data_IF_188334994037
#
_entry.id   IF_188334994037
#
_cell.length_a   1.000
_cell.length_b   1.000
_cell.length_c   1.000
_cell.angle_alpha   90.00
_cell.angle_beta   90.00
_cell.angle_gamma   90.00
#
_symmetry.space_group_name_H-M   'P 1'
#
loop_
_entity.id
_entity.type
_entity.pdbx_description
1 polymer ?
#
# COMPACT_ATOMS: atom_id res chain seq x y z
N UNK A 1 -14.87 1.90 19.25
CA UNK A 1 -14.81 3.05 18.48
C UNK A 1 -13.35 2.72 17.70
N UNK A 2 -12.21 2.49 18.90
CA UNK A 2 -10.56 3.02 18.21
C UNK A 2 -9.79 2.08 17.55
N UNK A 3 -10.47 0.83 17.63
CA UNK A 3 -10.29 -0.42 16.90
C UNK A 3 -9.74 -0.38 15.29
N UNK A 4 -8.55 -0.10 14.83
CA UNK A 4 -8.85 -0.04 13.11
C UNK A 4 -9.25 -1.40 12.65
N UNK A 5 -9.52 -2.58 12.84
CA UNK A 5 -9.76 -3.59 12.83
C UNK A 5 -11.90 -3.26 12.51
N UNK A 6 -12.08 -3.36 13.40
CA UNK A 6 -13.61 -2.72 13.40
C UNK A 6 -13.89 -1.82 12.33
N UNK A 7 -13.32 -0.16 11.91
CA UNK A 7 -13.37 0.60 11.51
C UNK A 7 -13.39 -0.47 9.92
N UNK A 8 -12.50 -1.57 9.57
CA UNK A 8 -12.89 -1.77 8.47
C UNK A 8 -14.00 -2.68 8.45
N UNK A 9 -14.23 -2.74 9.47
CA UNK A 9 -15.37 -4.03 9.50
C UNK A 9 -16.61 -3.35 9.32
N UNK A 10 -16.97 -2.06 9.53
CA UNK A 10 -17.67 -1.32 9.42
C UNK A 10 -18.04 -0.56 7.99
N UNK A 11 -17.07 -0.43 7.63
CA UNK A 11 -16.99 -0.17 6.21
C UNK A 11 -17.09 -1.44 5.40
N UNK A 12 -17.01 -2.30 5.42
CA UNK A 12 -17.38 -3.89 4.57
C UNK A 12 -18.66 -3.70 4.91
N UNK A 13 -19.46 -3.36 6.22
CA UNK A 13 -20.53 -3.86 6.10
C UNK A 13 -21.80 -2.85 5.19
N UNK A 14 -20.92 -1.67 4.58
CA UNK A 14 -22.28 -0.74 3.50
C UNK A 14 -22.08 -1.37 2.40
N UNK A 15 -20.69 -2.46 2.06
CA UNK A 15 -20.91 -3.53 0.71
C UNK A 15 -21.68 -4.02 0.90
N UNK A 16 -21.74 -4.73 1.71
CA UNK A 16 -23.06 -5.96 1.87
C UNK A 16 -23.96 -5.21 1.60
N UNK A 17 -24.44 -4.25 2.07
CA UNK A 17 -25.69 -3.16 2.34
C UNK A 17 -25.94 -2.46 0.80
N UNK A 18 -24.80 -2.55 -0.29
CA UNK A 18 -25.30 -2.21 -1.72
C UNK A 18 -25.34 -3.71 -2.76
N UNK A 19 -24.76 -5.27 -1.86
CA UNK A 19 -25.07 -6.27 -2.40
C UNK A 19 -23.43 -6.12 -3.46
N UNK A 20 -22.23 -5.75 -2.68
CA UNK A 20 -21.12 -5.52 -3.19
C UNK A 20 -20.18 -6.04 -2.26
N UNK A 21 -19.17 -6.98 -3.14
CA UNK A 21 -18.14 -7.47 -2.22
C UNK A 21 -16.24 -6.98 -2.89
N UNK A 22 -15.90 -6.06 -2.33
CA UNK A 22 -14.77 -6.18 -2.59
C UNK A 22 -13.31 -7.17 -2.65
N UNK A 23 -12.73 -7.22 -3.48
CA UNK A 23 -11.96 -8.56 -3.32
C UNK A 23 -10.44 -7.37 -3.60
N UNK A 24 -9.34 -7.83 -2.45
CA UNK A 24 -8.17 -7.24 -2.49
C UNK A 24 -6.92 -7.92 -2.57
N UNK A 25 -5.92 -7.51 -2.65
CA UNK A 25 -4.60 -7.96 -2.56
C UNK A 25 -3.43 -6.91 -2.31
N UNK A 26 -2.56 -7.21 -1.17
CA UNK A 26 -1.74 -6.68 -0.99
C UNK A 26 -0.21 -6.85 -1.40
N UNK A 27 0.73 -6.00 -1.85
CA UNK A 27 1.99 -6.24 -2.26
C UNK A 27 2.66 -5.40 -1.21
N UNK A 28 3.62 -6.29 -0.40
CA UNK A 28 4.36 -5.57 0.54
C UNK A 28 5.85 -5.80 0.66
N UNK A 29 6.12 -4.35 -0.05
CA UNK A 29 7.61 -4.25 0.37
C UNK A 29 8.01 -3.82 1.83
N UNK A 30 9.90 -4.39 1.51
CA UNK A 30 10.47 -4.50 2.98
C UNK A 30 12.20 -4.70 2.35
N UNK A 31 12.74 -3.62 3.61
CA UNK A 31 14.02 -4.54 3.33
C UNK A 31 14.79 -5.07 4.53
N UNK A 32 15.56 -6.72 3.70
CA UNK A 32 16.73 -6.75 4.61
C UNK A 32 17.94 -5.86 4.85
N UNK A 33 17.90 -5.71 6.08
CA UNK A 33 19.13 -4.93 6.37
C UNK A 33 20.35 -5.59 7.82
N UNK A 34 21.41 -5.69 7.58
CA UNK A 34 22.18 -6.40 9.11
C UNK A 34 21.57 -5.95 10.09
N UNK A 35 22.00 -6.59 10.71
CA UNK A 35 21.39 -6.34 12.59
C UNK A 35 21.72 -5.74 12.86
N UNK A 36 23.49 -5.28 12.74
CA UNK A 36 24.15 -4.65 13.05
C UNK A 36 24.09 -2.77 12.37
N UNK A 37 24.08 -1.68 13.52
CA UNK A 37 24.29 -0.47 12.62
C UNK A 37 25.68 0.07 12.56
N UNK A 38 25.76 0.96 11.65
CA UNK A 38 26.87 1.91 11.65
C UNK A 38 27.11 2.37 12.98
N UNK A 39 28.65 2.56 12.97
CA UNK A 39 28.99 3.74 13.78
C UNK A 39 28.70 4.62 14.57
N UNK A 40 27.79 5.16 13.73
CA UNK A 40 26.48 6.30 13.91
C UNK A 40 25.20 5.90 14.18
N UNK A 41 25.09 4.59 14.21
CA UNK A 41 23.60 3.95 14.69
C UNK A 41 22.79 3.96 13.42
N UNK A 42 23.46 4.00 12.00
CA UNK A 42 22.12 4.00 10.84
C UNK A 42 22.15 2.56 10.12
N UNK A 43 21.17 1.90 9.81
CA UNK A 43 20.99 0.92 9.34
C UNK A 43 21.72 0.86 8.35
N UNK A 44 22.06 -0.44 8.01
CA UNK A 44 23.49 -0.79 6.87
C UNK A 44 22.35 -2.14 5.78
N UNK A 45 23.11 -2.20 4.53
CA UNK A 45 22.87 -3.01 3.98
C UNK A 45 22.92 -4.00 3.75
N UNK A 46 22.15 -5.60 3.80
CA UNK A 46 22.25 -6.96 4.04
C UNK A 46 23.87 -7.31 3.92
N UNK A 47 24.32 -8.38 4.54
CA UNK A 47 25.32 -9.20 4.03
C UNK A 47 24.68 -10.15 3.18
N UNK A 48 25.65 -10.43 2.44
CA UNK A 48 25.20 -11.54 1.32
C UNK A 48 25.16 -12.83 2.00
N UNK A 49 24.25 -13.79 2.52
CA UNK A 49 24.41 -14.82 3.01
C UNK A 49 25.60 -16.12 2.23
N UNK A 50 26.26 -16.55 2.96
CA UNK A 50 27.81 -17.30 2.77
C UNK A 50 28.74 -16.51 2.24
N UNK A 51 28.98 -15.49 2.76
CA UNK A 51 29.84 -14.28 2.00
C UNK A 51 30.22 -13.30 2.97
N UNK A 52 31.21 -12.46 2.87
CA UNK A 52 31.92 -11.44 3.84
C UNK A 52 31.01 -9.94 2.88
N UNK A 53 30.57 -10.33 2.09
CA UNK A 53 30.32 -8.91 1.30
C UNK A 53 28.95 -8.09 1.48
N UNK A 54 28.81 -7.09 1.53
CA UNK A 54 27.73 -6.35 2.27
C UNK A 54 26.90 -5.73 0.75
N UNK A 55 25.55 -6.54 0.33
CA UNK A 55 25.18 -5.81 -0.94
C UNK A 55 25.09 -4.13 -1.34
N UNK A 56 24.99 -4.00 -2.70
CA UNK A 56 25.13 -2.55 -3.22
C UNK A 56 24.90 -2.00 -4.19
N UNK A 57 24.34 -3.60 -5.08
CA UNK A 57 23.87 -3.57 -6.24
C UNK A 57 22.30 -3.50 -6.83
N UNK A 58 22.26 -2.56 -7.72
CA UNK A 58 20.23 -2.54 -8.13
C UNK A 58 20.44 -3.85 -8.48
N UNK A 59 18.93 -4.51 -8.20
CA UNK A 59 19.15 -5.38 -7.90
C UNK A 59 17.51 -6.06 -9.05
N UNK A 60 17.06 -5.07 -9.53
CA UNK A 60 15.26 -5.48 -9.94
C UNK A 60 14.86 -7.07 -10.38
N UNK A 61 14.23 -7.38 -9.94
CA UNK A 61 13.72 -9.02 -10.58
C UNK A 61 15.32 -9.81 -11.03
N UNK A 62 16.35 -9.87 -10.30
CA UNK A 62 17.59 -10.61 -10.18
C UNK A 62 16.91 -11.88 -9.43
N UNK A 63 16.91 -13.17 -10.48
CA UNK A 63 16.97 -13.99 -9.76
C UNK A 63 18.29 -14.50 -9.24
N UNK A 64 19.42 -14.17 -9.35
CA UNK A 64 20.87 -14.53 -8.62
C UNK A 64 20.54 -13.86 -7.12
N UNK A 65 19.68 -12.64 -6.90
CA UNK A 65 19.66 -12.05 -5.45
C UNK A 65 18.45 -13.11 -4.86
N UNK A 66 17.41 -13.85 -5.73
CA UNK A 66 16.66 -14.75 -4.88
C UNK A 66 17.46 -15.42 -4.44
N UNK A 67 18.05 -16.30 -5.24
CA UNK A 67 19.10 -17.49 -4.61
C UNK A 67 19.87 -17.26 -3.68
N UNK A 68 20.68 -16.20 -3.62
CA UNK A 68 21.70 -15.89 -2.60
C UNK A 68 20.48 -15.81 -0.98
N UNK A 69 19.21 -15.39 -0.90
CA UNK A 69 18.21 -15.76 0.01
C UNK A 69 17.46 -16.54 -0.15
N UNK A 70 17.54 -17.61 -0.83
CA UNK A 70 16.98 -18.95 -1.25
C UNK A 70 16.04 -19.18 0.81
N UNK A 71 17.20 -19.66 1.60
CA UNK A 71 16.93 -20.07 2.74
C UNK A 71 16.06 -19.32 3.57
N UNK A 72 16.06 -18.05 3.20
CA UNK A 72 15.03 -17.36 3.92
C UNK A 72 13.82 -16.56 3.29
N UNK A 73 14.26 -16.75 2.10
CA UNK A 73 12.05 -17.31 1.90
C UNK A 73 11.74 -18.39 1.76
N UNK A 74 12.62 -19.28 1.99
CA UNK A 74 11.75 -21.14 2.46
C UNK A 74 11.09 -20.64 3.71
N UNK A 75 11.96 -20.02 4.93
CA UNK A 75 11.57 -20.47 6.16
C UNK A 75 10.29 -19.39 6.60
N UNK A 76 10.22 -18.05 5.08
CA UNK A 76 9.25 -17.02 5.13
C UNK A 76 8.01 -17.45 4.35
N UNK A 77 8.14 -18.84 3.44
CA UNK A 77 6.82 -19.41 2.90
C UNK A 77 6.47 -20.36 4.04
N UNK A 78 7.38 -21.48 4.63
CA UNK A 78 6.72 -22.39 5.58
C UNK A 78 6.31 -21.75 6.62
N UNK A 79 6.47 -20.67 7.30
CA UNK A 79 5.82 -19.43 7.93
C UNK A 79 4.57 -18.90 7.82
N UNK A 80 4.51 -18.56 6.39
CA UNK A 80 3.14 -18.32 6.00
C UNK A 80 1.62 -19.10 5.83
N UNK A 81 2.32 -20.72 5.58
CA UNK A 81 1.79 -21.68 5.18
C UNK A 81 1.60 -22.48 6.43
N UNK A 82 2.37 -22.02 7.54
CA UNK A 82 1.29 -22.44 9.18
C UNK A 82 0.53 -21.75 9.49
N UNK A 83 0.40 -20.10 8.55
CA UNK A 83 -0.52 -19.50 9.61
C UNK A 83 -1.77 -19.47 8.42
N UNK A 84 -1.45 -20.30 7.35
CA UNK A 84 -2.92 -20.44 6.31
C UNK A 84 -2.75 -18.89 5.92
N UNK A 85 -1.23 -18.41 5.56
CA UNK A 85 -1.59 -17.08 4.89
C UNK A 85 -0.94 -17.78 3.33
N UNK A 86 -2.00 -17.45 2.14
CA UNK A 86 -1.47 -17.88 0.61
C UNK A 86 -0.76 -16.41 0.17
N UNK A 87 0.81 -16.98 0.19
CA UNK A 87 1.94 -16.06 -0.05
C UNK A 87 1.52 -16.42 -1.50
N UNK A 88 1.87 -15.54 -3.44
CA UNK A 88 2.41 -15.95 -4.48
C UNK A 88 3.46 -15.94 -4.72
N UNK A 89 4.20 -14.93 -4.41
CA UNK A 89 5.72 -14.65 -4.61
C UNK A 89 6.09 -13.44 -4.20
N UNK A 90 7.48 -13.98 -3.92
CA UNK A 90 8.70 -13.59 -3.35
C UNK A 90 9.52 -12.72 -4.65
N UNK A 91 9.67 -11.25 -4.84
CA UNK A 91 10.79 -10.39 -5.89
C UNK A 91 11.95 -9.89 -5.18
N UNK A 92 12.51 -9.79 -6.12
CA UNK A 92 13.91 -8.80 -5.36
C UNK A 92 13.27 -7.03 -6.25
N UNK A 93 13.05 -6.36 -5.66
CA UNK A 93 12.92 -4.99 -5.64
C UNK A 93 14.01 -4.10 -6.19
N UNK A 94 13.52 -2.71 -6.72
CA UNK A 94 15.07 -2.14 -6.97
C UNK A 94 15.81 -2.04 -6.44
N UNK A 95 16.23 -1.24 -5.11
CA UNK A 95 17.46 -0.96 -4.24
C UNK A 95 17.91 -2.18 -3.77
N UNK A 96 19.27 -2.06 -3.25
CA UNK A 96 19.76 -3.51 -2.44
C UNK A 96 19.09 -3.88 -1.55
N UNK A 97 18.61 -5.30 -1.54
CA UNK A 97 18.39 -5.48 0.02
C UNK A 97 16.89 -5.19 0.05
N UNK A 98 16.39 -4.90 -1.28
CA UNK A 98 14.66 -4.61 -0.95
C UNK A 98 13.64 -5.87 -1.69
N UNK A 99 12.69 -6.45 -0.65
CA UNK A 99 12.42 -7.16 -1.57
C UNK A 99 10.59 -6.96 -1.41
N UNK A 100 10.28 -7.68 -2.17
CA UNK A 100 8.33 -7.44 -2.18
C UNK A 100 8.09 -9.19 -2.03
N UNK A 101 6.86 -8.97 -0.99
CA UNK A 101 5.95 -10.64 -1.30
C UNK A 101 4.18 -10.27 -1.47
N UNK A 102 3.89 -10.65 -2.29
CA UNK A 102 2.42 -10.77 -2.82
C UNK A 102 1.52 -12.08 -2.41
N UNK A 103 0.64 -11.07 -1.81
CA UNK A 103 -0.72 -12.73 -1.07
C UNK A 103 -1.63 -12.62 -2.04
N UNK A 104 -1.85 -13.79 -2.40
CA UNK A 104 -3.14 -13.76 -3.23
C UNK A 104 -4.41 -13.37 -2.90
N UNK A 105 -5.37 -13.10 -3.88
CA UNK A 105 -6.20 -12.05 -3.67
C UNK A 105 -7.38 -13.06 -2.93
N UNK A 106 -8.40 -12.20 -2.30
CA UNK A 106 -9.21 -12.32 -1.71
C UNK A 106 -10.82 -11.74 -1.40
N UNK A 107 -11.93 -12.12 -1.50
CA UNK A 107 -13.16 -11.43 -1.34
C UNK A 107 -13.42 -10.91 0.40
N UNK A 108 -12.79 -11.64 0.77
CA UNK A 108 -12.92 -10.78 2.66
C UNK A 108 -11.46 -10.19 3.28
N UNK A 109 -11.74 -8.71 2.61
CA UNK A 109 -10.90 -7.94 3.00
C UNK A 109 -10.43 -7.43 4.25
N UNK A 110 -11.23 -8.29 5.47
CA UNK A 110 -10.75 -8.18 6.96
C UNK A 110 -9.67 -9.08 6.94
N UNK A 111 -10.06 -10.49 6.25
CA UNK A 111 -9.00 -11.72 6.32
C UNK A 111 -7.71 -11.16 6.07
N UNK A 112 -7.90 -10.42 5.08
CA UNK A 112 -7.06 -10.06 4.07
C UNK A 112 -5.77 -8.86 4.82
N UNK A 113 -6.41 -8.06 5.72
CA UNK A 113 -5.86 -7.56 6.49
C UNK A 113 -5.29 -8.15 7.90
N UNK A 114 -5.53 -8.98 8.29
CA UNK A 114 -5.19 -9.60 9.16
C UNK A 114 -4.01 -10.67 8.99
N UNK A 115 -4.21 -11.53 7.73
CA UNK A 115 -3.00 -12.24 6.36
C UNK A 115 -2.02 -10.93 6.61
N UNK A 116 -1.94 -9.76 5.93
CA UNK A 116 -0.95 -8.61 5.76
C UNK A 116 -0.57 -8.35 7.15
N UNK A 117 -0.97 -7.96 8.65
CA UNK A 117 -0.60 -7.70 10.01
C UNK A 117 0.41 -8.91 9.88
N UNK A 118 0.00 -10.47 10.39
CA UNK A 118 1.09 -11.00 10.32
C UNK A 118 1.81 -11.62 9.47
N UNK A 119 1.95 -11.67 7.96
CA UNK A 119 3.08 -11.66 7.20
C UNK A 119 4.43 -10.47 7.88
N UNK A 120 4.19 -9.73 8.00
CA UNK A 120 4.50 -8.28 8.57
C UNK A 120 5.76 -8.89 9.77
N UNK A 121 4.65 -9.49 10.72
CA UNK A 121 5.22 -9.65 11.91
C UNK A 121 6.27 -11.26 11.45
N UNK A 122 5.71 -12.01 10.45
CA UNK A 122 6.26 -13.13 10.33
C UNK A 122 7.74 -13.13 9.42
N UNK A 123 7.99 -12.16 8.61
CA UNK A 123 9.06 -11.76 7.72
C UNK A 123 10.27 -11.22 9.03
N UNK A 124 9.86 -10.17 9.60
CA UNK A 124 10.86 -9.50 10.86
C UNK A 124 11.18 -10.83 11.98
N UNK A 125 10.33 -11.91 11.94
CA UNK A 125 10.64 -13.19 13.01
C UNK A 125 11.88 -14.39 11.86
N UNK A 126 11.30 -14.05 10.97
CA UNK A 126 12.36 -15.18 10.07
C UNK A 126 13.60 -13.94 9.69
N UNK A 127 13.49 -13.24 9.50
CA UNK A 127 15.02 -12.12 9.32
C UNK A 127 15.87 -12.60 10.52
N UNK A 128 15.60 -12.66 11.66
CA UNK A 128 16.68 -12.62 12.63
C UNK A 128 16.60 -14.06 12.76
N UNK A 129 16.37 -15.01 12.19
CA UNK A 129 16.61 -16.30 12.35
C UNK A 129 18.56 -16.52 11.36
N UNK A 130 18.54 -15.17 10.43
CA UNK A 130 19.69 -15.22 9.56
C UNK A 130 20.97 -13.96 9.69
N UNK A 131 20.24 -13.92 11.26
CA UNK A 131 21.17 -12.40 11.60
C UNK A 131 20.73 -11.22 10.84
N UNK A 132 19.80 -11.05 10.27
CA UNK A 132 19.10 -10.12 9.89
C UNK A 132 17.95 -9.35 10.50
N UNK A 133 17.49 -8.12 10.19
CA UNK A 133 16.38 -7.19 10.19
C UNK A 133 15.82 -7.09 9.08
N UNK A 134 14.41 -7.34 8.61
CA UNK A 134 13.52 -6.39 7.88
C UNK A 134 12.78 -5.42 8.78
N UNK A 135 12.81 -4.55 7.57
CA UNK A 135 12.52 -3.02 7.74
C UNK A 135 11.32 -3.04 7.02
N UNK A 136 9.99 -2.38 6.99
CA UNK A 136 9.22 -2.18 6.91
C UNK A 136 8.57 -0.58 6.33
N UNK A 137 10.04 0.33 7.07
CA UNK A 137 10.15 1.64 7.36
C UNK A 137 9.86 2.30 5.51
N UNK A 138 8.53 3.42 5.91
CA UNK A 138 8.61 3.66 4.23
C UNK A 138 9.51 4.36 3.34
N UNK A 139 10.84 4.81 4.07
CA UNK A 139 12.17 5.02 3.48
C UNK A 139 13.33 5.07 4.44
N UNK A 140 14.14 4.17 4.84
CA UNK A 140 15.18 3.42 5.17
C UNK A 140 16.22 4.05 4.88
N UNK A 141 16.78 4.04 3.65
CA UNK A 141 17.49 5.33 3.09
C UNK A 141 17.21 6.42 2.47
N UNK A 142 18.11 7.20 2.56
CA UNK A 142 17.62 8.83 1.79
C UNK A 142 17.62 8.19 0.33
N UNK A 143 18.66 7.93 0.13
CA UNK A 143 18.85 7.80 -1.43
C UNK A 143 18.66 6.83 -2.63
N UNK A 144 18.00 5.60 -1.62
CA UNK A 144 17.22 4.08 -2.03
C UNK A 144 15.88 4.34 -2.69
N UNK A 145 15.20 3.50 -3.09
CA UNK A 145 13.69 3.47 -3.20
C UNK A 145 13.01 3.44 -1.64
N UNK A 146 11.86 3.50 -1.38
CA UNK A 146 11.14 3.89 -0.79
C UNK A 146 10.38 2.55 -0.49
N UNK A 147 9.61 2.17 0.34
CA UNK A 147 8.65 0.70 0.67
C UNK A 147 7.24 1.29 0.49
N UNK A 148 6.39 0.44 -0.26
CA UNK A 148 5.45 0.34 -0.56
C UNK A 148 3.95 -0.45 0.01
N UNK A 149 3.16 -0.46 -0.06
CA UNK A 149 2.47 -1.43 0.20
C UNK A 149 0.70 -1.44 -0.75
N UNK A 150 1.05 -1.41 -1.90
CA UNK A 150 -0.07 -1.42 -2.75
C UNK A 150 -1.00 -2.14 -2.45
N UNK A 151 -2.07 -1.52 -3.47
CA UNK A 151 -3.02 -2.64 -2.87
C UNK A 151 -3.73 -2.83 -4.40
N UNK A 152 -3.85 -3.94 -4.48
CA UNK A 152 -5.03 -4.51 -6.14
C UNK A 152 -6.33 -4.50 -5.39
N UNK A 153 -7.12 -4.23 -6.40
CA UNK A 153 -8.88 -4.00 -5.80
C UNK A 153 -9.55 -4.22 -7.03
N UNK A 154 -10.72 -5.12 -7.07
CA UNK A 154 -11.69 -5.14 -7.78
C UNK A 154 -13.01 -5.21 -6.91
N UNK A 155 -14.18 -5.22 -7.82
CA UNK A 155 -15.32 -5.66 -7.07
C UNK A 155 -16.34 -5.88 -7.63
N UNK A 156 -16.90 -7.07 -7.18
CA UNK A 156 -17.89 -8.59 -7.84
C UNK A 156 -19.07 -7.88 -6.83
N UNK A 157 -19.99 -8.68 -7.74
CA UNK A 157 -21.58 -8.80 -7.48
C UNK A 157 -22.14 -10.03 -6.87
N UNK A 158 -23.22 -9.96 -5.89
CA UNK A 158 -23.42 -11.32 -5.07
C UNK A 158 -22.94 -12.72 -6.00
N UNK A 159 -23.06 -12.93 -7.32
CA UNK A 159 -22.44 -13.87 -8.40
C UNK A 159 -20.99 -13.75 -8.59
N UNK A 160 -20.58 -13.51 -7.73
CA UNK A 160 -19.13 -13.49 -8.16
C UNK A 160 -18.87 -12.55 -9.27
N UNK A 161 -19.59 -11.63 -10.29
CA UNK A 161 -19.01 -11.18 -11.32
C UNK A 161 -18.27 -10.05 -10.73
N UNK A 162 -17.36 -10.31 -11.84
CA UNK A 162 -16.36 -8.66 -11.62
C UNK A 162 -16.77 -7.26 -12.25
N UNK A 163 -17.39 -6.46 -11.05
CA UNK A 163 -18.05 -5.49 -11.94
C UNK A 163 -17.00 -4.32 -12.70
N UNK A 164 -15.38 -4.31 -12.12
CA UNK A 164 -14.62 -3.24 -12.98
C UNK A 164 -14.84 -3.62 -14.28
N UNK A 165 -15.27 -2.80 -15.12
CA UNK A 165 -15.19 -3.21 -16.75
C UNK A 165 -14.77 -2.14 -17.72
N UNK A 166 -14.17 -2.17 -18.42
CA UNK A 166 -13.51 -1.61 -19.50
C UNK A 166 -14.90 -0.79 -20.71
N UNK A 167 -15.12 0.31 -20.97
CA UNK A 167 -15.58 0.29 -22.47
C UNK A 167 -14.71 -0.37 -23.45
N UNK A 168 -15.31 -0.40 -25.39
CA UNK A 168 -15.15 -0.97 -26.50
C UNK A 168 -13.50 0.07 -26.61
N UNK A 169 -13.62 1.05 -26.16
CA UNK A 169 -12.49 2.29 -26.26
C UNK A 169 -11.08 1.70 -24.67
N UNK A 170 -11.03 0.53 -23.88
CA UNK A 170 -10.55 0.44 -23.41
C UNK A 170 -10.64 1.03 -22.05
N UNK A 171 -11.40 2.09 -21.73
CA UNK A 171 -11.70 2.93 -20.55
C UNK A 171 -12.73 2.47 -19.30
N UNK A 172 -12.56 2.77 -18.39
CA UNK A 172 -13.03 2.50 -17.41
C UNK A 172 -14.36 2.85 -17.41
N UNK A 173 -15.51 1.81 -16.99
CA UNK A 173 -16.89 2.20 -17.12
C UNK A 173 -17.87 2.03 -15.51
N UNK A 174 -18.71 2.74 -15.99
CA UNK A 174 -19.69 2.68 -14.41
C UNK A 174 -19.28 2.36 -12.91
N UNK A 175 -19.16 1.28 -12.32
CA UNK A 175 -18.78 0.94 -10.73
C UNK A 175 -17.30 1.58 -10.96
N UNK A 176 -16.54 1.06 -12.15
CA UNK A 176 -15.26 0.76 -12.06
C UNK A 176 -14.64 2.34 -12.16
N UNK A 177 -15.89 3.17 -13.03
CA UNK A 177 -15.12 4.86 -13.39
C UNK A 177 -15.25 4.94 -12.15
N UNK A 178 -16.29 5.02 -11.27
CA UNK A 178 -16.50 5.82 -9.97
C UNK A 178 -15.76 5.49 -9.05
N UNK A 179 -14.91 4.44 -8.95
CA UNK A 179 -14.55 3.64 -8.22
C UNK A 179 -12.96 4.38 -7.79
N UNK A 180 -12.28 4.30 -9.25
CA UNK A 180 -11.31 5.55 -9.88
C UNK A 180 -11.58 6.77 -8.85
N UNK A 181 -12.73 7.08 -9.89
CA UNK A 181 -12.96 8.84 -9.36
C UNK A 181 -12.96 8.86 -7.71
N UNK A 182 -13.44 8.25 -7.45
CA UNK A 182 -14.16 8.21 -5.54
C UNK A 182 -12.37 8.52 -4.82
N UNK A 183 -11.54 6.78 -4.83
CA UNK A 183 -10.08 7.52 -5.07
C UNK A 183 -9.40 8.59 -5.55
N UNK A 184 -9.32 9.28 -6.29
CA UNK A 184 -8.34 10.69 -6.12
C UNK A 184 -9.42 11.50 -5.82
N UNK A 185 -10.53 11.67 -5.74
CA UNK A 185 -11.15 13.14 -5.06
C UNK A 185 -10.83 12.74 -3.35
N UNK A 186 -10.98 11.47 -3.15
CA UNK A 186 -10.86 11.48 -1.42
C UNK A 186 -9.46 11.02 -0.57
N UNK A 187 -8.48 10.63 -1.68
CA UNK A 187 -6.99 10.22 -1.58
C UNK A 187 -6.86 11.36 -0.20
N UNK A 188 -6.81 12.49 -0.69
CA UNK A 188 -6.14 13.71 0.13
C UNK A 188 -6.79 13.91 1.49
N UNK A 189 -7.60 13.23 1.99
CA UNK A 189 -8.61 13.28 3.18
C UNK A 189 -8.32 12.08 3.68
N UNK A 190 -8.01 10.97 3.48
CA UNK A 190 -7.47 9.93 4.04
C UNK A 190 -5.23 9.34 3.87
N UNK A 191 -4.77 10.61 3.45
CA UNK A 191 -3.35 10.58 3.64
C UNK A 191 -2.26 10.36 4.58
N UNK A 192 -3.23 10.80 5.97
CA UNK A 192 -2.73 10.23 7.49
C UNK A 192 -2.31 8.70 7.44
N UNK A 193 -3.63 7.99 6.65
CA UNK A 193 -3.75 6.56 6.77
C UNK A 193 -3.03 5.70 5.86
N UNK A 194 -2.30 6.49 4.91
CA UNK A 194 -1.79 5.81 4.12
C UNK A 194 0.11 6.04 3.98
N UNK A 195 0.22 7.61 4.57
CA UNK A 195 1.38 7.78 4.91
C UNK A 195 1.46 7.98 6.90
N UNK A 196 1.80 7.34 7.42
CA UNK A 196 1.16 7.64 8.64
C UNK A 196 2.35 7.79 9.57
N UNK A 197 3.54 7.89 9.56
CA UNK A 197 4.56 8.59 9.82
C UNK A 197 5.28 9.26 9.71
N UNK A 198 5.84 10.51 9.92
CA UNK A 198 7.03 11.50 8.94
C UNK A 198 8.24 10.69 8.25
N UNK A 199 8.44 9.65 8.30
CA UNK A 199 9.52 8.95 7.53
C UNK A 199 8.59 8.89 6.16
N UNK A 200 7.36 8.36 6.35
CA UNK A 200 6.71 8.35 5.20
C UNK A 200 6.30 9.32 4.32
N UNK A 201 6.65 10.61 4.67
CA UNK A 201 6.54 12.00 3.59
C UNK A 201 8.17 11.99 3.14
N UNK A 202 8.91 11.36 3.35
CA UNK A 202 10.21 11.22 2.61
C UNK A 202 10.27 10.34 1.60
N UNK A 203 9.21 9.58 1.35
CA UNK A 203 8.80 8.97 0.27
C UNK A 203 8.29 9.26 -0.76
N UNK A 204 7.16 10.26 -0.13
CA UNK A 204 6.55 10.94 -1.09
C UNK A 204 6.93 12.33 -1.21
N UNK A 205 7.95 12.12 -2.20
CA UNK A 205 8.79 13.55 -2.73
C UNK A 205 8.40 13.67 -3.91
N UNK A 206 8.24 15.02 -4.78
CA UNK A 206 7.96 14.93 -6.28
C UNK A 206 9.37 14.02 -7.13
N UNK A 207 9.20 13.78 -8.22
CA UNK A 207 9.85 12.77 -9.40
C UNK A 207 10.39 11.82 -8.05
N UNK A 208 9.75 11.31 -7.05
CA UNK A 208 10.72 9.41 -6.49
C UNK A 208 9.49 8.62 -7.30
N UNK A 209 11.35 7.80 -7.30
CA UNK A 209 11.00 6.90 -8.03
C UNK A 209 10.03 5.68 -7.64
N UNK A 210 9.13 5.60 -7.88
CA UNK A 210 7.81 3.99 -7.66
C UNK A 210 7.23 4.90 -6.94
N UNK A 211 7.29 6.31 -6.52
CA UNK A 211 5.46 6.87 -5.39
C UNK A 211 5.00 8.00 -5.79
N UNK A 212 4.00 7.39 -5.98
CA UNK A 212 2.49 8.33 -6.45
C UNK A 212 2.54 9.74 -5.46
N UNK A 213 2.58 10.66 -6.18
CA UNK A 213 2.18 12.21 -5.86
C UNK A 213 1.39 13.23 -6.20
N UNK A 214 0.60 12.33 -7.13
CA UNK A 214 -0.31 12.96 -8.13
C UNK A 214 -1.37 12.76 -8.43
N UNK A 215 -2.80 13.07 -7.99
CA UNK A 215 -4.00 12.40 -8.34
C UNK A 215 -4.33 11.86 -9.78
N UNK A 216 -3.70 10.73 -10.03
CA UNK A 216 -3.68 10.42 -11.39
C UNK A 216 -4.07 8.95 -11.74
N UNK A 217 -4.75 8.45 -12.81
CA UNK A 217 -4.80 7.30 -13.31
C UNK A 217 -4.35 6.78 -14.63
N UNK A 218 -4.69 5.33 -14.82
CA UNK A 218 -3.66 5.56 -16.52
C UNK A 218 -3.12 3.76 -16.40
N UNK A 219 -3.44 3.27 -17.55
CA UNK A 219 -3.50 1.96 -17.84
C UNK A 219 -1.98 1.64 -17.86
N UNK A 220 -0.95 0.50 -17.14
CA UNK A 220 0.52 0.26 -17.01
C UNK A 220 0.98 1.46 -16.88
N UNK A 221 0.79 2.55 -15.96
CA UNK A 221 1.50 3.17 -15.59
C UNK A 221 1.76 3.77 -14.32
N UNK A 222 2.72 2.81 -13.98
CA UNK A 222 3.38 3.09 -12.77
C UNK A 222 4.11 4.53 -11.95
N UNK A 223 4.13 5.65 -12.90
CA UNK A 223 3.59 6.76 -12.16
C UNK A 223 2.73 7.67 -11.47
N UNK A 224 1.97 7.02 -11.74
CA UNK A 224 0.32 7.30 -11.40
C UNK A 224 -0.32 7.36 -9.56
N UNK A 225 -1.12 7.52 -9.40
CA UNK A 225 -1.92 7.21 -8.18
C UNK A 225 -2.30 5.45 -8.23
N UNK A 226 -2.91 5.63 -9.42
CA UNK A 226 -3.84 4.44 -9.72
C UNK A 226 -3.49 3.85 -11.04
N UNK A 227 -2.68 2.89 -10.90
CA UNK A 227 -2.25 1.79 -12.18
C UNK A 227 -3.40 1.02 -12.62
N UNK A 228 -3.79 0.64 -13.83
CA UNK A 228 -4.97 -0.44 -14.06
C UNK A 228 -4.03 -1.42 -14.86
N UNK A 229 -3.17 -2.47 -14.26
CA UNK A 229 -2.63 -3.06 -14.79
C UNK A 229 -3.26 -3.92 -16.44
N UNK A 230 -3.08 -4.68 -17.21
CA UNK A 230 -3.42 -5.32 -18.27
C UNK A 230 -3.98 -6.74 -17.81
N UNK A 231 -5.19 -7.41 -18.39
CA UNK A 231 -5.56 -7.94 -17.91
C UNK A 231 -6.63 -8.44 -18.77
N UNK A 232 -7.45 -9.90 -18.37
CA UNK A 232 -8.32 -10.47 -18.62
C UNK A 232 -9.78 -9.59 -18.30
N UNK A 233 -11.10 -9.67 -18.85
CA UNK A 233 -12.05 -9.09 -18.12
C UNK A 233 -12.54 -9.55 -16.68
N UNK A 234 -12.15 -10.60 -16.87
CA UNK A 234 -12.43 -10.96 -15.22
C UNK A 234 -11.57 -10.92 -14.35
N UNK A 235 -10.58 -10.75 -14.70
CA UNK A 235 -9.15 -10.27 -13.83
C UNK A 235 -9.40 -8.48 -13.47
N UNK A 236 -9.83 -8.10 -14.30
CA UNK A 236 -9.76 -6.22 -14.57
C UNK A 236 -10.00 -5.43 -13.33
N UNK A 237 -9.00 -5.22 -13.22
CA UNK A 237 -8.82 -4.47 -11.12
C UNK A 237 -7.80 -3.30 -11.54
N UNK A 238 -7.87 -2.61 -10.52
CA UNK A 238 -6.99 -1.39 -10.05
C UNK A 238 -5.73 -1.59 -8.97
N UNK A 239 -4.73 -1.10 -9.01
CA UNK A 239 -3.60 -1.03 -8.23
C UNK A 239 -3.66 0.56 -7.25
N UNK A 240 -3.58 0.23 -6.09
CA UNK A 240 -3.35 1.56 -5.71
C UNK A 240 -2.39 1.65 -5.03
N UNK A 241 -1.31 2.64 -5.60
CA UNK A 241 0.17 2.67 -5.51
C UNK A 241 0.44 3.40 -4.04
N UNK A 242 -0.46 4.29 -3.19
CA UNK A 242 -0.02 5.48 -2.47
C UNK A 242 0.82 4.94 -1.17
N UNK A 243 -0.09 3.68 -0.42
CA UNK A 243 0.05 3.19 1.16
C UNK A 243 1.88 2.83 1.18
N UNK A 244 2.45 3.73 2.50
CA UNK A 244 3.86 2.87 2.75
C UNK A 244 3.23 1.75 3.36
N UNK A 245 4.95 0.86 3.11
CA UNK A 245 4.98 -0.28 3.66
C UNK A 245 4.14 -0.19 5.41
N UNK A 246 4.73 0.73 6.20
CA UNK A 246 4.56 0.87 7.56
C UNK A 246 2.96 1.09 7.87
N UNK A 247 2.42 1.24 6.93
CA UNK A 247 1.02 1.77 7.31
C UNK A 247 0.20 0.90 8.19
N UNK A 248 -0.97 1.20 8.52
CA UNK A 248 -1.61 -0.09 9.25
C UNK A 248 -2.62 -0.74 8.39
N UNK A 249 -2.76 -2.00 7.92
CA UNK A 249 -3.38 -2.41 7.08
C UNK A 249 -5.02 -2.42 6.88
N UNK A 250 -5.72 -2.23 8.04
CA UNK A 250 -6.98 -2.17 8.55
C UNK A 250 -7.53 -0.43 8.09
N UNK A 251 -6.87 -0.10 8.64
CA UNK A 251 -6.64 1.36 8.27
C UNK A 251 -6.98 1.91 6.54
N UNK A 252 -5.79 1.39 5.83
CA UNK A 252 -5.48 1.66 4.32
C UNK A 252 -6.37 1.15 3.71
N UNK A 253 -7.05 -0.34 3.84
CA UNK A 253 -8.35 -1.03 3.31
C UNK A 253 -9.59 -0.32 3.86
N UNK A 254 -9.56 0.45 4.63
CA UNK A 254 -11.10 0.85 5.14
C UNK A 254 -10.99 2.26 3.81
N UNK A 255 -9.64 3.03 4.19
CA UNK A 255 -9.60 4.29 3.92
C UNK A 255 -9.67 4.01 1.96
N UNK A 256 -8.98 2.98 1.53
CA UNK A 256 -9.26 2.64 0.06
C UNK A 256 -10.82 2.22 -0.35
N UNK A 257 -11.66 1.05 0.53
CA UNK A 257 -12.79 1.08 0.17
C UNK A 257 -13.96 2.07 0.11
N UNK A 258 -13.63 2.72 1.66
CA UNK A 258 -14.34 3.91 2.03
C UNK A 258 -14.35 5.27 0.24
N UNK A 259 -12.98 5.07 -0.19
CA UNK A 259 -12.80 6.17 -1.27
C UNK A 259 -13.61 5.41 -2.40
N UNK A 260 -13.87 4.16 -2.86
CA UNK A 260 -14.44 3.21 -3.57
C UNK A 260 -15.65 3.47 -3.54
N UNK A 261 -16.36 3.44 -2.27
CA UNK A 261 -18.23 3.71 -1.39
C UNK A 261 -18.17 5.26 -2.19
N UNK A 262 -17.41 6.15 -1.65
CA UNK A 262 -17.36 7.64 -2.28
C UNK A 262 -17.97 7.85 -3.31
N UNK A 263 -17.19 7.21 -4.02
CA UNK A 263 -17.14 7.50 -5.71
C UNK A 263 -18.23 6.63 -6.17
N UNK A 264 -19.10 5.40 -5.72
CA UNK A 264 -20.17 4.76 -6.45
C UNK A 264 -21.25 5.84 -5.78
N UNK A 265 -21.24 5.82 -4.73
CA UNK A 265 -22.58 6.52 -3.80
C UNK A 265 -22.57 8.16 -4.57
N UNK A 266 -21.75 8.91 -5.07
CA UNK A 266 -21.89 10.02 -5.28
C UNK A 266 -21.66 10.07 -7.08
N UNK A 267 -21.23 8.96 -7.56
CA UNK A 267 -21.33 8.77 -9.30
C UNK A 267 -20.33 9.86 -9.28
N UNK A 268 -18.91 9.86 -8.95
CA UNK A 268 -18.28 10.91 -9.22
C UNK A 268 -17.84 10.67 -10.78
N UNK A 269 -17.52 11.89 -11.68
CA UNK A 269 -16.78 11.83 -12.86
C UNK A 269 -15.45 11.48 -12.82
N UNK A 270 -15.19 10.39 -13.67
CA UNK A 270 -14.02 9.92 -14.16
C UNK A 270 -13.11 11.25 -15.24
N UNK A 271 -12.16 11.59 -14.63
CA UNK A 271 -11.37 12.85 -15.46
C UNK A 271 -10.63 11.82 -16.55
N UNK A 272 -9.75 12.68 -17.39
CA UNK A 272 -8.70 11.73 -18.24
C UNK A 272 -7.77 10.97 -17.48
N UNK A 273 -7.55 9.87 -18.78
CA UNK A 273 -6.07 9.36 -18.47
C UNK A 273 -5.08 10.14 -18.58
N UNK A 274 -3.99 9.32 -17.54
CA UNK A 274 -2.39 10.10 -17.85
C UNK A 274 -1.65 8.92 -18.50
N UNK A 275 -1.08 9.34 -19.86
CA UNK A 275 -0.43 8.80 -20.64
C UNK A 275 0.96 9.40 -20.32
N UNK A 276 1.88 8.78 -20.00
CA UNK A 276 3.34 8.54 -19.71
C UNK A 276 3.67 9.05 -18.20
N UNK A 277 4.83 10.27 -18.29
CA UNK A 277 4.80 10.37 -16.98
C UNK A 277 4.26 11.63 -16.44
N UNK A 278 3.31 10.71 -14.94
CA UNK A 278 2.26 11.71 -14.34
C UNK A 278 3.13 13.00 -13.46
N UNK A 279 4.51 12.85 -13.18
CA UNK A 279 5.19 13.78 -12.62
C UNK A 279 5.25 14.86 -13.41
N UNK A 280 5.21 14.62 -14.14
CA UNK A 280 5.68 16.08 -16.01
C UNK A 280 4.68 16.62 -15.79
N UNK A 281 3.37 15.66 -15.53
CA UNK A 281 1.91 16.33 -16.42
C UNK A 281 0.90 16.91 -15.04
N UNK A 282 0.99 16.72 -13.56
CA UNK A 282 0.26 17.12 -12.65
C UNK A 282 1.17 17.56 -12.02
N UNK A 283 0.13 18.49 -10.70
CA UNK A 283 0.52 19.03 -9.73
C UNK A 283 0.82 17.49 -8.65
N UNK A 284 1.60 17.86 -7.71
CA UNK A 284 2.48 17.22 -6.52
C UNK A 284 1.33 16.95 -5.22
N UNK A 285 -0.24 17.13 -5.27
CA UNK A 285 -0.95 17.45 -4.39
C UNK A 285 -0.73 16.74 -3.34
N UNK A 286 -0.08 15.40 -2.95
CA UNK A 286 -0.07 14.64 -2.32
C UNK A 286 1.49 14.60 -1.73
N UNK A 287 2.48 15.82 -2.21
CA UNK A 287 3.44 16.40 -1.74
C UNK A 287 3.44 17.50 -0.76
N UNK A 288 2.77 17.00 0.34
CA UNK A 288 2.28 17.80 1.65
C UNK A 288 3.16 17.27 2.74
N UNK A 289 3.25 18.00 3.78
CA UNK A 289 3.75 17.77 5.26
C UNK A 289 2.58 16.84 6.12
N UNK A 290 3.48 16.26 7.06
CA UNK A 290 3.00 14.96 8.04
C UNK A 290 1.66 15.88 8.65
N UNK A 291 1.90 16.92 8.79
CA UNK A 291 1.23 18.04 9.70
C UNK A 291 -0.43 18.42 9.31
N UNK A 292 0.05 18.51 7.68
CA UNK A 292 -0.84 19.53 7.02
C UNK A 292 -1.87 18.11 6.73
N UNK A 293 -1.09 16.70 6.34
CA UNK A 293 -2.28 15.74 5.91
C UNK A 293 -3.09 15.47 7.18
N UNK A 294 -2.59 15.09 8.52
CA UNK A 294 -3.00 15.17 9.63
C UNK A 294 -4.34 16.05 10.15
N UNK A 295 -3.55 17.11 9.41
CA UNK A 295 -5.08 18.33 9.42
C UNK A 295 -6.11 18.08 8.57
N UNK A 296 -5.89 18.20 7.70
CA UNK A 296 -6.86 17.48 6.65
C UNK A 296 -7.54 16.57 7.00
N UNK A 297 -7.17 15.17 7.59
CA UNK A 297 -7.97 14.42 7.93
C UNK A 297 -8.70 14.39 9.12
N UNK A 298 -8.51 15.54 10.11
CA UNK A 298 -9.33 16.02 11.04
C UNK A 298 -10.33 16.45 10.92
N UNK A 299 -9.78 17.75 9.75
CA UNK A 299 -11.27 18.12 8.95
C UNK A 299 -12.62 17.57 8.57
N UNK A 300 -12.24 16.26 7.66
CA UNK A 300 -12.97 15.62 6.53
C UNK A 300 -13.96 15.20 6.80
N UNK A 301 -14.88 15.60 6.34
CA UNK A 301 -16.37 15.09 6.78
C UNK A 301 -16.56 13.57 5.61
N UNK A 302 -15.50 13.18 4.93
CA UNK A 302 -15.77 11.44 4.30
C UNK A 302 -14.96 10.83 5.38
N UNK A 303 -13.84 11.25 6.00
CA UNK A 303 -13.13 10.34 7.12
C UNK A 303 -14.28 10.57 8.11
N UNK A 304 -14.96 11.49 8.60
CA UNK A 304 -16.47 11.50 9.44
C UNK A 304 -16.91 10.13 9.45
N UNK A 305 -17.94 10.67 7.94
CA UNK A 305 -18.91 9.67 7.46
C UNK A 305 -18.71 8.24 7.52
N UNK A 306 -17.24 7.83 7.18
CA UNK A 306 -16.94 6.10 7.06
C UNK A 306 -16.44 5.63 8.69
N UNK A 307 -15.29 6.24 9.07
CA UNK A 307 -14.89 6.31 10.49
C UNK A 307 -15.54 6.47 11.64
N UNK A 308 -16.33 7.51 11.58
CA UNK A 308 -17.38 7.91 12.63
C UNK A 308 -16.02 8.86 13.42
N UNK A 309 -17.29 10.31 14.11
CA UNK A 309 -16.32 11.38 14.95
C UNK A 309 -15.55 10.85 16.04
N UNK A 310 -15.98 10.32 16.50
CA UNK A 310 -14.90 9.76 18.05
C UNK A 310 -13.98 9.18 17.03
N UNK A 311 -13.61 8.22 16.19
CA UNK A 311 -12.09 7.63 15.96
C UNK A 311 -11.25 8.62 15.23
N UNK A 312 -11.77 9.64 14.64
CA UNK A 312 -11.01 10.82 13.37
C UNK A 312 -10.75 11.54 15.02
N UNK A 313 -11.28 11.45 15.89
CA UNK A 313 -10.80 13.26 16.95
C UNK A 313 -9.59 12.13 18.06
N UNK A 314 -10.09 10.91 18.22
CA UNK A 314 -8.90 10.09 18.33
C UNK A 314 -7.64 10.05 18.08
N UNK A 315 -7.91 9.63 16.78
CA UNK A 315 -6.56 10.12 15.37
C UNK A 315 -5.88 10.84 15.54
N UNK A 316 -6.76 12.17 15.51
CA UNK A 316 -6.16 13.30 15.72
C UNK A 316 -5.09 13.46 16.76
N UNK A 317 -5.51 13.46 18.10
CA UNK A 317 -4.95 13.66 19.52
C UNK A 317 -3.61 12.62 19.38
N UNK A 318 -3.64 11.80 18.85
CA UNK A 318 -2.63 10.95 18.65
C UNK A 318 -1.51 10.80 17.71
N UNK A 319 -1.75 11.47 16.45
CA UNK A 319 -1.10 12.10 15.54
C UNK A 319 -0.54 13.56 16.31
N UNK A 320 -1.34 14.54 16.57
CA UNK A 320 -0.53 15.51 17.05
C UNK A 320 0.37 15.64 17.90
N UNK A 321 0.24 14.35 18.97
CA UNK A 321 1.39 13.80 19.88
C UNK A 321 2.36 13.53 19.32
N UNK A 322 2.01 12.52 18.49
CA UNK A 322 3.54 11.88 17.79
C UNK A 322 4.33 13.22 17.01
N UNK A 323 3.63 13.68 16.58
CA UNK A 323 4.45 15.33 15.50
C UNK A 323 4.92 16.34 16.70
N UNK A 324 4.36 16.67 17.54
CA UNK A 324 4.81 17.41 18.58
C UNK A 324 6.12 16.67 19.86
N UNK A 325 6.28 15.40 18.76
CA UNK A 325 7.44 15.10 20.09
C UNK A 325 8.56 14.65 18.90
N UNK A 326 8.63 14.86 17.05
CA UNK A 326 9.60 14.43 16.41
C UNK A 326 9.72 15.95 16.09
N UNK A 327 9.70 17.19 15.82
CA UNK A 327 9.62 18.47 16.20
C UNK A 327 10.22 18.91 17.44
#
# INVERSE_FOLDING_TARGET
YADPRNILKSVLKRFDDLDLRPVIAPEMEFYLIDNQLTKHGHPQMPIIPGTNRRFKEVQLLNLNVMDDFEDFFDLVDKSAKSLGIPSETAIAECAPGQFEINLLHHDDPLLMADQAFLMKRSIKNCAKKFKLNATFMAKPFSDEAGNGMHAHLSVVDKKGNNLFKLDSSNRPEGIFAHAIAGLLKTTPDFLSFYASHSNSYRRLVHNADHAPTTLSWGHENRTALIRIPEASPSATRLEFRLPSADSNPYLVFASILSSVLSGIENKHPLGKETIGNAHAQHKAELGITWREAVEKTSKSKVVKKFFGEQFQKSFQVVKEHEISRFE
#
